data_IF_599865612426
#
_entry.id   IF_599865612426
#
_cell.length_a   1.000
_cell.length_b   1.000
_cell.length_c   1.000
_cell.angle_alpha   90.00
_cell.angle_beta   90.00
_cell.angle_gamma   90.00
#
_symmetry.space_group_name_H-M   'P 1'
#
loop_
_entity.id
_entity.type
_entity.pdbx_description
1 polymer ?
#
# COMPACT_ATOMS: atom_id res chain seq x y z
N UNK A 1 39.71 33.80 25.60
CA UNK A 1 39.31 33.42 24.68
C UNK A 1 38.38 32.00 24.83
N UNK A 2 39.90 31.05 25.55
CA UNK A 2 39.74 29.69 26.16
C UNK A 2 38.68 29.21 26.30
N UNK A 3 37.78 30.20 27.23
CA UNK A 3 36.95 30.08 27.83
C UNK A 3 35.09 30.39 27.26
N UNK A 4 35.63 30.69 26.22
CA UNK A 4 34.41 31.07 25.70
C UNK A 4 34.11 29.96 24.08
N UNK A 5 35.35 29.32 23.54
CA UNK A 5 35.52 28.07 23.48
C UNK A 5 34.76 26.70 23.89
N UNK A 6 35.35 26.26 25.22
CA UNK A 6 34.61 25.52 25.85
C UNK A 6 32.82 25.60 26.04
N UNK A 7 32.70 26.63 26.57
CA UNK A 7 31.45 26.71 26.59
C UNK A 7 30.52 26.67 25.44
N UNK A 8 30.69 26.83 24.33
CA UNK A 8 30.26 26.63 23.08
C UNK A 8 30.14 25.24 23.08
N UNK A 9 31.23 24.43 22.90
CA UNK A 9 31.77 23.06 22.42
C UNK A 9 30.76 22.08 23.28
N UNK A 10 30.08 22.46 24.67
CA UNK A 10 28.96 21.56 25.21
C UNK A 10 27.86 21.43 24.98
N UNK A 11 27.29 22.90 24.70
CA UNK A 11 25.86 22.84 23.55
C UNK A 11 25.67 22.82 22.31
N UNK A 12 27.56 22.29 21.67
CA UNK A 12 27.20 21.51 20.20
C UNK A 12 27.03 19.88 20.46
N UNK A 13 27.85 19.52 21.32
CA UNK A 13 27.78 18.27 21.83
C UNK A 13 26.46 18.11 22.15
N UNK A 14 25.55 18.64 22.75
CA UNK A 14 23.74 18.45 22.99
C UNK A 14 23.62 18.16 21.91
N UNK A 15 23.45 19.22 21.35
CA UNK A 15 23.09 19.32 19.98
C UNK A 15 23.45 18.18 19.21
N UNK A 16 24.37 17.72 19.11
CA UNK A 16 24.97 16.99 17.97
C UNK A 16 24.73 15.52 18.36
N UNK A 17 24.44 15.16 19.85
CA UNK A 17 24.24 14.06 20.26
C UNK A 17 22.41 13.54 20.63
N UNK A 18 22.04 15.07 20.58
CA UNK A 18 20.44 15.39 20.99
C UNK A 18 19.35 13.98 20.23
N UNK A 19 19.41 13.67 18.89
CA UNK A 19 18.66 13.10 17.81
C UNK A 19 19.15 11.56 18.45
N UNK A 20 20.86 11.17 18.85
CA UNK A 20 21.57 9.73 19.06
C UNK A 20 20.84 9.27 20.41
N UNK A 21 20.57 10.35 21.36
CA UNK A 21 19.98 10.46 22.90
C UNK A 21 18.69 9.86 22.51
N UNK A 22 17.87 10.62 21.57
CA UNK A 22 16.13 10.07 21.20
C UNK A 22 15.81 9.00 20.94
N UNK A 23 16.75 8.48 19.61
CA UNK A 23 16.63 7.14 19.39
C UNK A 23 17.12 5.90 20.41
N UNK A 24 18.31 6.39 20.90
CA UNK A 24 18.74 5.38 22.26
C UNK A 24 17.85 5.14 23.57
N UNK A 25 16.98 6.55 23.70
CA UNK A 25 15.79 6.03 24.69
C UNK A 25 14.21 5.62 24.18
N UNK A 26 14.61 5.69 22.81
CA UNK A 26 13.06 5.18 21.97
C UNK A 26 13.25 3.77 21.81
N UNK A 27 14.46 3.57 21.94
CA UNK A 27 14.86 1.60 21.90
C UNK A 27 15.16 1.18 23.78
N UNK A 28 15.47 2.07 24.48
CA UNK A 28 14.82 1.74 25.86
C UNK A 28 14.16 1.55 26.79
N UNK A 29 12.90 2.62 26.39
CA UNK A 29 11.57 3.30 26.42
C UNK A 29 10.50 1.43 25.95
N UNK A 30 10.91 1.13 24.56
CA UNK A 30 10.77 0.42 23.60
C UNK A 30 10.99 -1.19 24.87
N UNK A 31 12.14 -1.35 25.50
CA UNK A 31 12.61 -2.37 25.99
C UNK A 31 11.70 -2.64 27.60
N UNK A 32 12.03 -1.59 28.06
CA UNK A 32 11.68 -1.37 29.92
C UNK A 32 9.87 -1.19 30.42
N UNK A 33 9.27 -1.72 29.09
CA UNK A 33 7.87 -1.47 29.50
C UNK A 33 7.10 -3.41 28.30
N UNK A 34 8.03 -3.90 28.46
CA UNK A 34 7.81 -5.24 27.71
C UNK A 34 6.76 -5.94 28.82
N UNK A 35 4.99 -5.74 28.99
CA UNK A 35 4.36 -6.59 29.27
C UNK A 35 4.15 -7.61 28.30
N UNK A 36 4.05 -9.17 28.69
CA UNK A 36 3.67 -10.05 27.60
C UNK A 36 2.37 -9.64 26.74
N UNK A 37 1.57 -8.55 26.87
CA UNK A 37 0.96 -7.86 26.70
C UNK A 37 0.60 -7.03 24.66
N UNK A 38 2.46 -6.72 25.19
CA UNK A 38 2.58 -6.28 23.73
C UNK A 38 3.07 -7.41 22.21
N UNK A 39 3.57 -8.64 23.00
CA UNK A 39 3.13 -10.10 21.99
C UNK A 39 2.06 -10.21 21.61
N UNK A 40 0.69 -10.00 22.40
CA UNK A 40 -0.90 -9.86 22.33
C UNK A 40 -1.27 -8.97 21.19
N UNK A 41 -0.96 -7.68 20.88
CA UNK A 41 -1.32 -6.78 20.35
C UNK A 41 -0.74 -7.11 18.84
N UNK A 42 0.82 -7.10 18.40
CA UNK A 42 1.28 -7.13 17.02
C UNK A 42 0.81 -8.98 16.43
N UNK A 43 0.10 -9.86 17.37
CA UNK A 43 -0.49 -11.00 16.69
C UNK A 43 -2.04 -10.34 16.35
N UNK A 44 -2.95 -9.95 17.45
CA UNK A 44 -3.95 -9.05 17.24
C UNK A 44 -3.97 -8.61 15.78
N UNK A 45 -2.85 -7.03 15.23
CA UNK A 45 -2.84 -6.80 14.12
C UNK A 45 -2.84 -7.69 12.54
N UNK A 46 -1.83 -8.65 12.72
CA UNK A 46 -1.73 -9.57 12.06
C UNK A 46 -3.04 -10.09 11.59
N UNK A 47 -3.57 -11.10 12.86
CA UNK A 47 -5.16 -11.54 12.69
C UNK A 47 -6.26 -10.81 11.96
N UNK A 48 -6.22 -9.23 12.36
CA UNK A 48 -7.46 -8.47 11.66
C UNK A 48 -7.14 -7.78 9.56
N UNK A 49 -5.57 -7.91 9.68
CA UNK A 49 -4.86 -7.96 8.28
C UNK A 49 -5.34 -9.26 7.38
N UNK A 50 -5.01 -10.25 8.15
CA UNK A 50 -5.22 -11.61 7.73
C UNK A 50 -6.95 -12.09 7.52
N UNK A 51 -7.40 -11.31 8.12
CA UNK A 51 -8.95 -11.85 8.32
C UNK A 51 -10.00 -11.00 7.74
N UNK A 52 -9.24 -9.51 6.96
CA UNK A 52 -9.31 -8.64 5.79
C UNK A 52 -9.18 -9.25 4.79
N UNK A 53 -7.80 -9.41 4.37
CA UNK A 53 -7.18 -10.15 3.45
C UNK A 53 -8.65 -11.26 2.65
N UNK A 54 -8.64 -12.36 3.90
CA UNK A 54 -9.65 -13.44 3.42
C UNK A 54 -11.11 -12.98 2.83
N UNK A 55 -11.68 -12.10 3.83
CA UNK A 55 -12.81 -11.21 3.10
C UNK A 55 -12.79 -10.65 2.31
N UNK A 56 -11.80 -9.77 1.89
CA UNK A 56 -11.92 -9.40 0.26
C UNK A 56 -11.47 -10.36 -1.09
N UNK A 57 -10.65 -11.00 -0.58
CA UNK A 57 -10.10 -12.39 -1.24
C UNK A 57 -11.28 -13.07 -1.62
N UNK A 58 -12.34 -13.77 -1.18
CA UNK A 58 -13.69 -14.58 -1.21
C UNK A 58 -14.51 -13.22 -1.99
N UNK A 59 -14.69 -11.95 -2.10
CA UNK A 59 -15.67 -11.57 -2.35
C UNK A 59 -14.72 -10.74 -3.92
N UNK A 60 -13.78 -10.94 -4.29
CA UNK A 60 -13.22 -10.73 -5.19
C UNK A 60 -12.75 -8.90 -4.92
N UNK A 61 -12.57 -8.26 -4.05
CA UNK A 61 -12.37 -7.33 -4.17
C UNK A 61 -10.74 -6.60 -3.94
N UNK A 62 -10.90 -6.01 -5.02
CA UNK A 62 -9.53 -5.65 -5.01
C UNK A 62 -8.81 -4.75 -3.86
N UNK A 63 -7.62 -5.11 -3.26
CA UNK A 63 -7.06 -4.48 -1.64
C UNK A 63 -5.63 -3.99 -2.07
N UNK A 64 -4.84 -3.17 -1.43
CA UNK A 64 -3.33 -2.76 -1.42
C UNK A 64 -3.05 -1.98 -0.25
N UNK A 65 -2.60 -3.03 1.10
CA UNK A 65 -2.08 -2.26 2.25
C UNK A 65 -0.97 -2.01 2.41
N UNK A 66 -0.23 -0.87 2.82
CA UNK A 66 1.47 -0.49 2.90
C UNK A 66 1.45 -0.31 4.38
N UNK A 67 2.65 -1.51 4.83
CA UNK A 67 3.23 -1.03 6.43
C UNK A 67 3.99 -0.59 6.26
N UNK A 68 3.76 0.96 7.45
CA UNK A 68 5.02 0.96 7.73
C UNK A 68 6.00 0.77 8.66
N UNK A 69 7.59 0.62 8.48
CA UNK A 69 8.52 -0.07 8.90
C UNK A 69 10.06 0.77 9.08
N UNK A 70 10.90 0.40 9.18
CA UNK A 70 11.87 1.40 9.72
C UNK A 70 12.23 2.77 8.69
N UNK A 71 11.84 2.77 7.61
CA UNK A 71 11.56 3.86 6.39
C UNK A 71 10.34 4.23 6.72
N UNK A 72 9.62 5.73 6.94
CA UNK A 72 8.15 6.17 7.09
C UNK A 72 7.76 6.37 5.95
N UNK A 73 6.47 6.20 6.14
CA UNK A 73 5.57 6.40 4.85
C UNK A 73 5.41 7.80 4.70
N UNK A 74 5.82 8.80 5.33
CA UNK A 74 4.88 10.38 5.37
C UNK A 74 4.25 11.38 4.19
N UNK A 75 5.77 11.07 3.15
CA UNK A 75 5.28 11.56 1.67
C UNK A 75 4.04 10.90 1.07
N UNK A 76 3.74 9.30 1.83
CA UNK A 76 2.31 8.90 0.67
C UNK A 76 1.07 9.38 1.29
N UNK A 77 1.54 9.59 3.08
CA UNK A 77 0.55 9.63 3.83
C UNK A 77 0.07 11.26 3.27
N UNK A 78 0.81 11.68 2.70
CA UNK A 78 0.13 13.35 2.80
C UNK A 78 -0.74 13.53 1.42
N UNK A 79 -0.40 12.76 0.67
CA UNK A 79 -1.56 12.45 -0.39
C UNK A 79 -2.63 12.14 -0.62
N UNK A 80 -2.81 11.15 0.48
CA UNK A 80 -4.11 10.42 0.81
C UNK A 80 -5.06 11.41 2.04
N UNK A 81 -6.47 10.49 2.22
CA UNK A 81 -7.20 11.05 3.26
C UNK A 81 -6.46 10.30 4.57
N UNK A 82 -6.19 10.90 5.37
CA UNK A 82 -6.07 10.72 6.85
C UNK A 82 -7.24 10.42 7.73
N UNK A 83 -7.16 9.61 8.39
CA UNK A 83 -8.27 8.82 8.75
C UNK A 83 -7.94 8.68 10.48
N UNK A 84 -6.65 7.77 11.07
CA UNK A 84 -5.99 7.69 12.15
C UNK A 84 -6.73 6.46 13.20
N UNK A 85 -7.33 5.83 12.73
CA UNK A 85 -8.59 4.77 13.33
C UNK A 85 -7.35 3.33 13.66
N UNK A 86 -8.03 2.60 14.52
CA UNK A 86 -7.60 1.52 15.24
C UNK A 86 -7.61 0.24 13.75
N UNK A 87 -6.49 -0.19 13.56
CA UNK A 87 -6.62 -1.42 12.48
C UNK A 87 -7.76 -2.35 12.73
N UNK A 88 -8.93 -2.42 11.98
CA UNK A 88 -9.37 -3.50 12.23
C UNK A 88 -10.03 -4.05 10.78
N UNK A 89 -10.46 -5.38 10.20
CA UNK A 89 -10.41 -6.26 9.56
C UNK A 89 -11.73 -5.74 9.09
N UNK A 90 -13.12 -5.39 9.70
CA UNK A 90 -14.33 -4.27 9.48
C UNK A 90 -14.38 -3.10 8.49
N UNK A 91 -12.90 -2.60 9.64
CA UNK A 91 -12.43 -0.74 8.83
C UNK A 91 -11.76 -1.14 7.45
N UNK A 92 -11.11 -2.16 7.19
CA UNK A 92 -10.35 -2.44 6.04
C UNK A 92 -11.37 -2.99 4.93
N UNK A 93 -12.41 -3.50 4.97
CA UNK A 93 -13.50 -4.15 4.34
C UNK A 93 -14.46 -2.79 3.84
N UNK A 94 -14.52 -1.69 4.83
CA UNK A 94 -15.34 -0.77 4.13
C UNK A 94 -14.39 0.47 3.33
N UNK A 95 -12.81 0.45 3.72
CA UNK A 95 -12.36 1.37 2.71
C UNK A 95 -12.34 0.53 1.49
N UNK A 96 -11.58 -0.60 1.26
CA UNK A 96 -11.70 -1.02 -0.14
C UNK A 96 -13.18 -1.40 -0.94
N UNK A 97 -14.39 -1.11 0.00
CA UNK A 97 -15.34 -1.45 -0.59
C UNK A 97 -15.54 -0.69 -2.02
N UNK A 98 -15.90 -1.62 -2.84
CA UNK A 98 -15.96 -0.96 -4.54
C UNK A 98 -17.04 -0.01 -4.42
N UNK A 99 -16.62 1.23 -4.92
CA UNK A 99 -17.35 2.65 -5.28
C UNK A 99 -17.33 3.49 -4.24
N UNK A 100 -16.61 3.38 -3.34
CA UNK A 100 -16.24 4.04 -1.73
C UNK A 100 -15.24 5.22 -2.45
N UNK A 101 -15.27 6.18 -2.17
CA UNK A 101 -14.15 7.47 -2.71
C UNK A 101 -12.49 6.56 -2.06
N UNK A 102 -12.48 6.18 -1.32
CA UNK A 102 -11.50 5.53 -0.76
C UNK A 102 -10.69 4.16 -1.50
N UNK A 103 -11.18 3.17 -2.35
CA UNK A 103 -11.29 2.04 -1.96
C UNK A 103 -9.83 2.13 -3.93
N UNK A 104 -9.75 3.14 -4.26
CA UNK A 104 -9.03 3.68 -5.06
C UNK A 104 -7.50 4.35 -4.43
N UNK A 105 -6.46 3.39 -4.27
CA UNK A 105 -5.06 3.38 -3.58
C UNK A 105 -4.82 2.75 -2.98
N UNK A 106 -3.97 3.00 -1.81
CA UNK A 106 -3.44 2.25 -0.76
C UNK A 106 -3.72 2.75 0.39
N UNK A 107 -4.00 1.87 1.35
CA UNK A 107 -4.42 2.14 2.22
C UNK A 107 -2.80 1.94 3.60
N UNK A 108 -2.39 3.04 4.20
CA UNK A 108 -0.96 2.67 4.89
C UNK A 108 -1.62 2.90 6.20
N UNK A 109 -0.77 1.59 6.55
CA UNK A 109 -0.80 1.85 8.32
C UNK A 109 0.46 1.69 8.61
N UNK A 110 0.37 2.34 9.84
CA UNK A 110 1.64 3.55 10.60
C UNK A 110 1.68 2.93 12.00
N UNK A 111 2.44 2.48 13.00
CA UNK A 111 2.32 1.88 14.47
C UNK A 111 0.89 1.34 14.76
N UNK A 112 0.55 0.43 13.94
CA UNK A 112 -0.80 -0.61 14.13
C UNK A 112 -2.13 0.16 14.04
N UNK A 113 -1.74 1.19 13.28
CA UNK A 113 -3.09 2.09 12.97
C UNK A 113 -3.36 2.89 11.46
N UNK A 114 -4.22 2.91 11.15
CA UNK A 114 -4.60 3.40 9.68
C UNK A 114 -4.14 4.55 9.56
N UNK A 115 -3.20 5.23 8.91
CA UNK A 115 -2.78 6.22 9.07
C UNK A 115 -3.29 7.03 7.79
N UNK A 116 -3.47 6.67 6.73
CA UNK A 116 -4.40 6.93 5.47
C UNK A 116 -4.68 5.78 4.62
N UNK A 117 -5.63 6.77 3.80
CA UNK A 117 -6.11 5.70 2.94
C UNK A 117 -6.29 6.56 1.33
N UNK A 118 -6.73 5.47 0.48
CA UNK A 118 -6.37 6.79 -1.18
C UNK A 118 -5.26 7.27 -1.44
N UNK A 119 -4.07 6.52 -0.87
CA UNK A 119 -2.74 6.71 -0.82
C UNK A 119 -1.95 6.55 -2.36
N UNK A 120 -1.30 7.28 -3.07
CA UNK A 120 -1.10 7.09 -4.56
C UNK A 120 0.40 6.47 -3.72
N UNK A 121 0.71 5.29 -4.82
CA UNK A 121 2.36 4.66 -4.49
C UNK A 121 2.66 4.40 -5.64
N UNK A 122 4.30 4.58 -5.59
CA UNK A 122 5.01 4.30 -6.79
C UNK A 122 5.00 3.35 -7.58
N UNK A 123 4.75 3.14 -8.77
CA UNK A 123 4.71 2.05 -9.58
C UNK A 123 5.88 1.78 -10.06
N UNK A 124 6.27 0.11 -10.03
CA UNK A 124 7.42 -0.35 -10.18
C UNK A 124 7.43 -0.52 -11.64
N UNK A 125 8.93 -0.26 -12.45
CA UNK A 125 9.38 -0.08 -13.48
C UNK A 125 9.76 -1.17 -14.27
N UNK A 126 9.77 -2.57 -13.38
CA UNK A 126 10.06 -3.91 -13.81
C UNK A 126 9.09 -4.55 -15.29
N UNK A 127 9.63 -4.33 -16.22
CA UNK A 127 9.67 -5.38 -17.60
C UNK A 127 9.56 -6.44 -17.59
N UNK A 128 10.28 -7.26 -16.40
CA UNK A 128 10.16 -9.04 -16.08
C UNK A 128 9.05 -9.14 -15.40
N UNK A 129 8.09 -8.47 -15.20
CA UNK A 129 6.87 -8.63 -14.59
C UNK A 129 6.15 -9.26 -15.22
N UNK A 130 5.48 -10.43 -15.13
CA UNK A 130 3.97 -10.93 -15.45
C UNK A 130 3.19 -9.91 -16.33
N UNK A 131 2.94 -10.14 -17.67
CA UNK A 131 2.08 -8.90 -18.18
C UNK A 131 0.47 -8.70 -17.40
N UNK A 132 -0.12 -9.86 -16.73
CA UNK A 132 -1.05 -10.21 -15.94
C UNK A 132 -0.92 -9.60 -14.48
N UNK A 133 -0.02 -8.84 -13.91
CA UNK A 133 0.33 -7.72 -12.79
C UNK A 133 -0.59 -6.51 -12.92
N UNK A 134 -1.75 -6.21 -12.44
CA UNK A 134 -2.74 -5.27 -12.42
C UNK A 134 -1.87 -4.19 -11.79
N UNK A 135 -2.31 -2.26 -11.74
CA UNK A 135 -1.67 -1.36 -10.98
C UNK A 135 -1.46 -1.89 -9.59
N UNK A 136 -2.60 -2.43 -8.67
CA UNK A 136 -1.97 -2.60 -7.40
C UNK A 136 -0.33 -3.29 -6.88
N UNK A 137 -0.79 -4.82 -7.89
CA UNK A 137 0.81 -5.09 -7.54
C UNK A 137 1.62 -4.58 -7.72
N UNK A 138 1.67 -3.68 -9.04
CA UNK A 138 2.95 -3.11 -9.17
C UNK A 138 3.61 -1.71 -8.44
N UNK A 139 2.17 -1.31 -8.09
CA UNK A 139 2.27 -0.43 -6.50
C UNK A 139 2.83 -1.14 -5.35
N UNK A 140 2.59 -1.85 -5.32
CA UNK A 140 3.21 -2.72 -4.03
C UNK A 140 4.75 -3.55 -3.72
N UNK A 141 4.63 -3.47 -5.40
CA UNK A 141 6.72 -4.17 -5.75
C UNK A 141 6.84 -2.45 -5.84
N UNK A 142 6.40 -1.39 -6.62
CA UNK A 142 7.17 -0.43 -6.34
C UNK A 142 7.55 0.60 -4.55
N UNK A 143 6.72 0.58 -3.79
CA UNK A 143 6.59 1.26 -2.44
C UNK A 143 7.45 -0.03 -2.33
N UNK A 144 7.26 -0.75 -2.38
CA UNK A 144 8.78 -1.92 -1.55
C UNK A 144 9.96 -2.14 -2.03
N UNK A 145 10.39 -1.43 -3.50
CA UNK A 145 11.74 -1.19 -3.97
C UNK A 145 12.21 -0.38 -2.98
N UNK A 146 11.64 1.18 -3.08
CA UNK A 146 11.66 2.16 -2.52
C UNK A 146 12.26 2.26 -1.16
N UNK A 147 11.30 1.56 -0.21
CA UNK A 147 11.22 1.56 1.11
C UNK A 147 11.20 0.09 1.77
N UNK A 148 11.30 -0.21 3.23
CA UNK A 148 11.07 -1.71 3.74
C UNK A 148 9.73 -1.73 4.06
N UNK A 149 8.66 -1.12 3.23
CA UNK A 149 7.70 -1.66 3.96
C UNK A 149 7.23 -3.32 3.08
N UNK A 150 6.02 -3.38 4.22
CA UNK A 150 5.54 -4.77 3.52
C UNK A 150 3.97 -4.00 3.38
N UNK A 151 4.25 -4.73 1.67
CA UNK A 151 2.60 -4.18 0.94
C UNK A 151 2.01 -5.31 1.19
N UNK A 152 0.72 -5.64 1.24
CA UNK A 152 -0.20 -6.65 1.23
C UNK A 152 -0.90 -6.51 -0.01
N UNK A 153 -1.52 -7.21 -0.44
CA UNK A 153 -2.12 -7.27 -2.28
C UNK A 153 -3.28 -8.45 -2.16
N UNK A 154 -4.68 -7.93 -2.91
CA UNK A 154 -5.59 -8.98 -2.52
C UNK A 154 -5.81 -8.27 -4.27
N UNK A 155 -5.97 -9.59 -5.24
CA UNK A 155 -6.31 -9.00 -6.96
C UNK A 155 -7.92 -9.32 -6.96
N UNK A 156 -8.26 -8.64 -7.53
CA UNK A 156 -9.73 -8.09 -8.07
C UNK A 156 -9.96 -9.52 -8.55
N UNK A 157 -9.09 -9.65 -9.75
CA UNK A 157 -9.47 -10.72 -11.10
C UNK A 157 -9.68 -11.80 -9.98
N UNK A 158 -8.60 -12.47 -9.70
CA UNK A 158 -8.37 -13.61 -8.93
C UNK A 158 -8.40 -13.89 -7.42
N UNK A 159 -8.77 -13.12 -6.95
CA UNK A 159 -8.49 -13.18 -5.35
C UNK A 159 -7.43 -13.46 -4.34
N UNK A 160 -6.16 -14.05 -5.34
CA UNK A 160 -5.00 -13.87 -4.48
C UNK A 160 -4.50 -13.03 -3.76
N UNK A 161 -4.08 -13.28 -2.92
CA UNK A 161 -3.80 -12.97 -1.57
C UNK A 161 -2.02 -12.80 -1.91
N UNK A 162 -1.41 -11.85 -1.90
CA UNK A 162 0.42 -11.73 -1.95
C UNK A 162 0.87 -10.52 -1.49
N UNK A 163 2.13 -10.57 -1.03
CA UNK A 163 3.10 -9.59 -0.38
C UNK A 163 3.51 -9.38 -0.97
N UNK A 164 4.06 -8.23 -0.75
CA UNK A 164 5.74 -7.55 -1.60
C UNK A 164 6.57 -7.05 -0.37
N UNK A 165 7.30 -7.51 -1.04
CA UNK A 165 8.92 -6.83 0.12
C UNK A 165 10.38 -6.89 -0.40
N UNK A 166 10.85 -5.54 -0.55
CA UNK A 166 11.94 -5.34 -1.13
C UNK A 166 12.13 -5.50 -2.86
N UNK A 167 10.80 -5.46 -3.23
CA UNK A 167 10.79 -5.71 -4.64
C UNK A 167 10.57 -7.16 -4.57
N UNK A 168 10.28 -7.95 -4.24
CA UNK A 168 9.84 -9.38 -4.17
C UNK A 168 8.29 -9.68 -3.69
N UNK A 169 7.68 -9.82 -4.48
CA UNK A 169 6.40 -10.32 -4.66
C UNK A 169 6.36 -12.15 -4.78
N UNK A 170 5.73 -12.22 -3.27
CA UNK A 170 5.32 -13.45 -2.85
C UNK A 170 4.06 -13.65 -2.96
N UNK A 171 3.25 -14.60 -3.53
CA UNK A 171 1.67 -14.50 -3.99
C UNK A 171 1.10 -16.00 -3.35
N UNK A 172 -0.47 -16.29 -3.78
CA UNK A 172 -0.69 -17.35 -3.57
C UNK A 172 -1.13 -17.59 -2.03
N UNK A 173 -1.15 -16.88 -0.93
CA UNK A 173 -0.75 -16.96 0.45
C UNK A 173 -2.22 -17.61 1.06
N UNK A 174 -2.46 -18.41 1.72
CA UNK A 174 -3.55 -18.92 2.62
C UNK A 174 -3.43 -18.07 3.59
N UNK A 175 -4.84 -18.04 4.42
CA UNK A 175 -4.85 -16.90 5.93
C UNK A 175 -3.43 -17.57 6.58
N UNK A 176 -3.48 -19.02 7.00
CA UNK A 176 -2.26 -20.02 7.37
C UNK A 176 -1.06 -18.90 6.89
N UNK A 177 -1.00 -19.45 5.97
CA UNK A 177 0.50 -18.49 5.37
C UNK A 177 0.74 -17.45 5.71
N UNK A 178 -0.15 -16.59 5.52
CA UNK A 178 -0.03 -15.06 5.57
C UNK A 178 -0.16 -14.67 6.63
N UNK A 179 -0.26 -15.24 7.67
CA UNK A 179 0.08 -14.86 9.34
C UNK A 179 1.46 -15.09 10.00
N UNK A 180 1.65 -16.19 9.48
CA UNK A 180 3.13 -17.12 9.37
C UNK A 180 4.10 -15.65 8.62
N UNK A 181 3.89 -15.76 6.86
CA UNK A 181 4.84 -14.84 6.76
C UNK A 181 4.59 -13.13 7.49
N UNK A 182 3.66 -12.91 7.82
CA UNK A 182 3.20 -11.53 8.52
C UNK A 182 4.51 -11.59 9.48
N UNK A 183 3.74 -12.43 10.44
CA UNK A 183 4.40 -12.89 11.93
C UNK A 183 6.20 -12.65 11.59
N UNK A 184 6.62 -13.50 11.07
CA UNK A 184 7.78 -13.47 10.62
C UNK A 184 8.65 -12.23 10.01
N UNK A 185 7.74 -11.32 9.24
CA UNK A 185 8.23 -10.24 8.78
C UNK A 185 8.76 -9.19 9.90
N UNK A 186 7.15 -9.22 10.62
CA UNK A 186 7.47 -7.98 11.79
C UNK A 186 8.30 -8.86 12.85
N UNK A 187 8.79 -9.99 13.59
CA UNK A 187 9.70 -10.19 14.05
C UNK A 187 11.05 -9.77 13.75
N UNK A 188 10.85 -9.95 12.48
CA UNK A 188 12.77 -9.20 11.61
C UNK A 188 13.10 -8.20 11.54
N UNK A 189 12.12 -7.08 11.77
CA UNK A 189 11.49 -5.67 11.87
C UNK A 189 12.62 -5.31 13.74
N UNK A 190 11.97 -6.01 14.22
CA UNK A 190 13.05 -6.00 15.61
C UNK A 190 14.06 -5.53 15.55
N UNK A 191 15.15 -7.31 14.52
CA UNK A 191 16.02 -7.66 14.81
C UNK A 191 17.40 -7.23 13.95
N UNK A 192 17.28 -6.30 12.72
CA UNK A 192 17.96 -5.89 12.13
C UNK A 192 18.60 -4.31 11.94
N UNK A 193 19.95 -3.47 12.71
CA UNK A 193 20.15 -2.33 12.33
C UNK A 193 20.69 -3.00 10.83
N UNK A 194 20.24 -1.94 9.60
CA UNK A 194 20.81 -2.13 8.31
C UNK A 194 22.06 -1.47 7.91
N UNK A 195 23.33 -2.71 7.79
CA UNK A 195 24.30 -2.46 7.71
C UNK A 195 24.39 -2.17 5.87
N UNK A 196 25.13 -0.48 5.83
CA UNK A 196 25.24 0.12 4.88
C UNK A 196 26.37 -1.15 3.66
N UNK A 197 25.16 -1.17 2.63
CA UNK A 197 26.04 -1.56 1.16
C UNK A 197 25.13 -0.65 0.50
N UNK A 198 25.84 0.27 0.05
CA UNK A 198 27.20 0.60 -0.84
C UNK A 198 27.65 1.70 -1.46
N UNK A 199 28.78 2.20 -1.06
CA UNK A 199 29.59 3.22 -1.50
C UNK A 199 30.93 2.97 -1.83
N UNK A 200 31.25 1.52 -2.50
CA UNK A 200 32.51 1.36 -3.09
C UNK A 200 32.35 1.32 -4.53
N UNK A 201 32.66 1.90 -5.36
CA UNK A 201 33.12 2.33 -6.84
C UNK A 201 32.98 3.52 -6.70
N UNK A 202 33.99 4.19 -6.26
CA UNK A 202 34.77 5.19 -6.57
C UNK A 202 36.54 5.63 -6.04
N UNK A 203 37.37 5.12 -6.31
CA UNK A 203 38.51 5.34 -6.16
C UNK A 203 39.54 4.41 -6.48
N UNK A 204 40.57 4.85 -8.03
CA UNK A 204 42.59 4.30 -7.80
C UNK A 204 42.14 3.56 -9.23
N UNK A 205 42.97 4.26 -10.19
CA UNK A 205 43.81 3.46 -11.30
C UNK A 205 45.19 3.01 -10.84
N UNK A 206 45.77 1.97 -11.63
CA UNK A 206 46.91 2.02 -12.15
C UNK A 206 47.28 0.38 -12.50
N UNK A 207 47.54 0.38 -13.95
CA UNK A 207 49.31 0.11 -14.21
C UNK A 207 49.93 -1.36 -13.89
N UNK A 208 50.14 -2.82 -14.52
CA UNK A 208 50.53 -2.45 -16.01
C UNK A 208 50.68 -4.18 -16.75
N UNK A 209 51.18 -3.99 -17.63
CA UNK A 209 50.84 -5.65 -18.45
C UNK A 209 50.72 -5.69 -19.59
N UNK A 210 52.03 -6.17 -20.57
CA UNK A 210 51.75 -6.71 -22.17
C UNK A 210 52.38 -7.79 -22.40
N UNK A 211 52.04 -8.34 -23.79
CA UNK A 211 51.62 -9.05 -24.52
C UNK A 211 52.01 -10.66 -24.60
N UNK A 212 51.54 -11.19 -25.56
CA UNK A 212 51.85 -11.46 -27.02
C UNK A 212 50.94 -11.94 -27.77
N UNK A 213 50.58 -11.23 -28.73
CA UNK A 213 50.02 -11.61 -30.55
C UNK A 213 49.33 -12.55 -30.73
N UNK A 214 48.66 -12.55 -31.94
CA UNK A 214 47.48 -12.53 -33.01
C UNK A 214 47.68 -14.23 -33.09
N UNK A 215 46.67 -15.00 -34.25
CA UNK A 215 46.50 -14.59 -35.41
C UNK A 215 44.89 -14.82 -35.32
N UNK A 216 44.37 -13.57 -36.67
CA UNK A 216 43.57 -13.64 -37.35
C UNK A 216 42.72 -15.02 -38.12
N UNK A 217 41.24 -14.98 -38.29
CA UNK A 217 40.49 -15.52 -39.28
C UNK A 217 38.97 -15.37 -39.12
N UNK A 218 38.38 -14.95 -39.83
CA UNK A 218 36.60 -15.26 -40.24
C UNK A 218 36.69 -13.92 -41.77
N UNK A 219 35.88 -14.87 -42.39
CA UNK A 219 35.56 -14.44 -44.17
C UNK A 219 34.35 -13.61 -44.12
N UNK A 220 34.41 -12.45 -45.45
CA UNK A 220 33.77 -11.45 -45.95
C UNK A 220 32.73 -12.41 -46.76
N UNK A 221 31.08 -11.43 -46.38
CA UNK A 221 30.44 -11.25 -47.72
C UNK A 221 29.08 -10.40 -46.67
N UNK A 222 28.79 -9.46 -47.33
CA UNK A 222 28.92 -8.87 -48.69
C UNK A 222 27.61 -8.14 -48.71
N UNK A 223 27.81 -6.66 -49.01
CA UNK A 223 26.50 -6.12 -49.07
C UNK A 223 25.80 -6.16 -50.52
N UNK A 224 24.72 -6.13 -51.19
CA UNK A 224 23.75 -5.10 -52.40
C UNK A 224 23.27 -4.15 -52.04
N UNK A 225 23.56 -2.81 -52.80
CA UNK A 225 23.03 -1.67 -52.88
C UNK A 225 22.03 -1.74 -53.75
N UNK A 226 21.12 -0.61 -53.81
CA UNK A 226 20.57 0.21 -54.89
C UNK A 226 19.13 -0.24 -55.30
N UNK A 227 18.27 0.51 -55.06
CA UNK A 227 17.71 0.75 -56.52
C UNK A 227 15.94 0.96 -56.00
N UNK A 228 15.66 2.57 -56.03
CA UNK A 228 14.25 3.66 -56.30
C UNK A 228 14.03 3.29 -57.61
N UNK A 229 12.72 3.08 -58.72
CA UNK A 229 12.12 4.66 -58.73
C UNK A 229 10.50 4.65 -58.08
N UNK A 230 10.19 5.86 -58.11
CA UNK A 230 8.71 6.50 -57.90
C UNK A 230 8.30 6.95 -59.26
N UNK A 231 6.88 7.23 -59.56
CA UNK A 231 5.92 7.92 -58.65
C UNK A 231 4.52 7.45 -59.76
N UNK A 232 3.40 7.88 -59.93
CA UNK A 232 1.78 9.02 -59.78
C UNK A 232 0.74 7.74 -59.95
N UNK A 233 -0.02 8.00 -59.68
CA UNK A 233 -1.15 9.58 -59.59
C UNK A 233 -2.40 9.03 -59.65
N UNK A 234 -2.79 10.11 -58.75
CA UNK A 234 -4.50 10.59 -59.09
C UNK A 234 -5.64 9.67 -57.96
N UNK A 235 -6.75 9.70 -57.35
CA UNK A 235 -7.12 11.17 -57.50
C UNK A 235 -8.06 11.33 -56.58
N UNK A 236 -8.51 12.53 -56.24
CA UNK A 236 -8.97 13.51 -55.42
C UNK A 236 -10.43 13.39 -55.30
N UNK A 237 -10.94 13.81 -54.22
CA UNK A 237 -12.63 14.26 -54.59
C UNK A 237 -13.42 14.14 -53.43
N UNK A 238 -13.64 15.66 -53.17
CA UNK A 238 -14.16 16.19 -51.74
C UNK A 238 -15.59 15.83 -50.82
N UNK A 239 -15.84 16.34 -49.76
CA UNK A 239 -17.19 17.08 -49.19
C UNK A 239 -18.29 16.72 -49.87
N UNK A 240 -19.45 16.97 -49.81
CA UNK A 240 -20.15 18.50 -48.94
C UNK A 240 -21.00 18.76 -47.76
N UNK A 241 -21.01 19.34 -47.14
CA UNK A 241 -21.62 20.13 -45.87
C UNK A 241 -23.28 20.25 -46.56
N UNK A 242 -23.71 20.65 -45.43
CA UNK A 242 -25.47 21.36 -45.39
C UNK A 242 -26.23 20.58 -45.34
N UNK A 243 -27.22 21.13 -44.01
CA UNK A 243 -27.77 21.76 -43.23
C UNK A 243 -28.57 21.47 -42.01
N UNK A 244 -28.07 22.45 -41.09
CA UNK A 244 -29.23 23.67 -40.19
C UNK A 244 -30.93 22.55 -39.83
N UNK A 245 -30.67 23.79 -38.41
CA UNK A 245 -32.38 23.93 -37.80
C UNK A 245 -33.00 22.78 -37.92
N UNK A 246 -33.65 22.89 -36.52
CA UNK A 246 -33.84 23.65 -35.63
C UNK A 246 -35.00 22.98 -34.36
N UNK A 247 -35.13 23.93 -33.61
CA UNK A 247 -36.40 23.88 -32.57
C UNK A 247 -36.99 22.79 -31.56
N UNK A 248 -37.16 23.19 -30.27
CA UNK A 248 -37.84 23.01 -29.37
C UNK A 248 -39.13 22.21 -29.40
N UNK A 249 -38.74 21.10 -28.13
CA UNK A 249 -39.75 21.06 -27.30
C UNK A 249 -40.06 20.54 -26.21
N UNK A 250 -40.28 21.33 -24.62
CA UNK A 250 -40.33 21.51 -23.68
C UNK A 250 -41.57 20.34 -23.31
N UNK A 251 -42.08 20.63 -22.05
CA UNK A 251 -41.52 19.30 -21.38
C UNK A 251 -43.02 18.49 -21.15
N UNK A 252 -44.50 17.42 -21.25
CA UNK A 252 -45.35 17.26 -20.72
C UNK A 252 -45.89 15.54 -21.07
N UNK A 253 -44.94 14.94 -20.50
CA UNK A 253 -45.95 13.44 -20.03
C UNK A 253 -45.30 12.74 -19.34
N UNK A 254 -45.28 12.35 -18.01
CA UNK A 254 -44.82 11.66 -16.91
C UNK A 254 -45.67 11.81 -15.94
N UNK A 255 -46.35 10.61 -15.26
CA UNK A 255 -47.07 11.53 -14.16
C UNK A 255 -46.93 11.20 -12.83
N UNK A 256 -47.33 12.00 -11.52
CA UNK A 256 -46.91 12.02 -10.16
C UNK A 256 -46.47 10.95 -9.52
N UNK A 257 -46.19 10.97 -8.30
CA UNK A 257 -45.85 10.02 -7.71
C UNK A 257 -46.92 10.04 -6.70
N UNK A 258 -48.04 9.23 -6.35
CA UNK A 258 -48.73 8.61 -6.41
C UNK A 258 -48.71 8.90 -3.91
N UNK A 259 -49.42 10.28 -3.37
CA UNK A 259 -49.18 9.64 -2.01
C UNK A 259 -50.55 9.40 -0.75
N UNK A 260 -50.21 8.52 0.20
CA UNK A 260 -50.89 8.32 1.12
C UNK A 260 -51.50 7.19 0.93
N UNK A 261 -52.11 6.22 2.40
CA UNK A 261 -52.88 6.15 3.30
C UNK A 261 -52.01 6.17 4.61
N UNK A 262 -52.51 6.14 5.67
CA UNK A 262 -52.94 6.19 7.21
C UNK A 262 -54.11 5.44 7.97
N UNK A 263 -53.81 4.82 8.61
CA UNK A 263 -54.82 4.35 9.30
C UNK A 263 -55.02 2.44 9.67
N UNK A 264 -55.07 2.14 10.64
CA UNK A 264 -55.55 2.55 12.16
C UNK A 264 -55.20 1.65 12.89
N UNK A 265 -54.85 1.49 14.55
CA UNK A 265 -55.02 0.94 15.63
C UNK A 265 -55.68 -0.34 15.90
N UNK A 266 -54.82 -1.17 16.99
CA UNK A 266 -55.81 -1.71 18.33
C UNK A 266 -54.71 -3.09 18.61
N UNK A 267 -54.43 -3.16 20.00
CA UNK A 267 -55.03 -2.73 21.19
C UNK A 267 -54.27 -3.43 22.16
N UNK A 268 -53.45 -3.00 23.10
CA UNK A 268 -53.01 -4.33 24.66
C UNK A 268 -54.16 -5.05 25.17
N UNK A 269 -53.92 -6.09 26.19
CA UNK A 269 -53.50 -5.51 27.61
C UNK A 269 -52.47 -6.43 28.41
N UNK A 270 -51.69 -5.78 29.32
CA UNK A 270 -51.84 -5.48 30.75
C UNK A 270 -51.50 -6.64 31.50
N UNK A 271 -50.43 -6.82 32.26
CA UNK A 271 -49.90 -7.33 33.38
C UNK A 271 -50.73 -7.96 34.36
N UNK A 272 -50.45 -8.83 35.06
CA UNK A 272 -50.13 -9.07 36.89
C UNK A 272 -48.94 -9.21 37.24
N UNK A 273 -48.43 -9.23 38.31
CA UNK A 273 -48.16 -8.62 39.38
C UNK A 273 -47.77 -10.08 40.16
N UNK A 274 -46.52 -9.42 41.23
CA UNK A 274 -45.79 -10.11 42.04
C UNK A 274 -46.92 -11.22 42.99
N UNK A 275 -46.01 -12.28 43.58
CA UNK A 275 -45.65 -12.42 44.89
C UNK A 275 -44.35 -12.28 45.89
N UNK A 276 -44.09 -11.87 46.67
CA UNK A 276 -42.73 -11.77 47.85
C UNK A 276 -42.98 -12.98 48.84
N UNK A 277 -41.83 -13.35 49.40
CA UNK A 277 -41.41 -14.33 50.43
C UNK A 277 -40.18 -15.23 49.84
N UNK A 278 -39.26 -15.24 51.22
CA UNK A 278 -38.77 -15.08 52.38
C UNK A 278 -37.57 -15.70 52.73
N UNK A 279 -37.21 -15.36 53.65
CA UNK A 279 -36.28 -16.01 54.81
C UNK A 279 -35.15 -17.07 54.21
N UNK A 280 -33.98 -17.48 54.59
CA UNK A 280 -33.04 -17.19 56.24
C UNK A 280 -31.57 -17.74 55.72
N UNK A 281 -30.50 -16.85 56.13
CA UNK A 281 -30.17 -17.38 57.47
C UNK A 281 -29.45 -18.81 57.79
N UNK A 282 -28.51 -18.67 57.75
CA UNK A 282 -27.15 -19.94 58.50
C UNK A 282 -26.67 -21.09 57.63
N UNK A 283 -25.67 -21.41 57.25
CA UNK A 283 -24.47 -21.64 57.92
C UNK A 283 -23.14 -21.58 57.17
#
# INVERSE_FOLDING_TARGET
>A
MLSWLLSGSTIALIVLFAPEMRRGLSLLAQSRMLSPFLRSQSSGIIDELANAAVKLSKNRIGALVAIERDIGLGEYIEHGVRIDAALTSELLESLFYPGSALHDGAVIVQHDRVAAAGCLLPLTDDTSLSKSMGTRHRAAIGISEETDAIALVVSEETGRISVSVRGKLAGDLTRESLVKTLSELYSRGDRSPMSTRKKAADAGSGSSGRPPDLPTDTPKRGIPTSGAPKPGNGQNLPHPALAESEADADPADAPPPAREKKGDSKKLPKKPAEPAGGEEATA
#
